data_IF_105607587013
#
_entry.id   IF_105607587013
#
_cell.length_a   1.000
_cell.length_b   1.000
_cell.length_c   1.000
_cell.angle_alpha   90.00
_cell.angle_beta   90.00
_cell.angle_gamma   90.00
#
_symmetry.space_group_name_H-M   'P 1'
#
loop_
_entity.id
_entity.type
_entity.pdbx_description
1 polymer ?
#
# COMPACT_ATOMS: atom_id res chain seq x y z
N UNK A 1 21.76 14.62 -9.42
CA UNK A 1 21.52 13.68 -9.61
C UNK A 1 21.25 13.08 -8.47
N UNK A 2 22.04 12.73 -7.63
CA UNK A 2 21.61 12.27 -5.39
C UNK A 2 20.54 13.12 -5.27
N UNK A 3 20.84 14.46 -5.20
CA UNK A 3 19.81 15.31 -4.23
C UNK A 3 18.53 15.56 -5.21
N UNK A 4 18.56 15.41 -6.33
CA UNK A 4 17.13 15.36 -6.91
C UNK A 4 16.39 14.02 -6.63
N UNK A 5 17.39 12.99 -6.83
CA UNK A 5 16.84 11.43 -6.51
C UNK A 5 16.66 11.62 -4.68
N UNK A 6 17.06 12.21 -3.77
CA UNK A 6 16.34 12.18 -2.51
C UNK A 6 15.28 12.98 -2.60
N UNK A 7 15.28 14.37 -3.15
CA UNK A 7 14.14 15.50 -3.35
C UNK A 7 12.81 14.91 -3.65
N UNK A 8 12.98 13.59 -4.64
CA UNK A 8 11.97 12.96 -5.82
C UNK A 8 11.30 11.66 -4.00
N UNK A 9 12.43 11.19 -3.73
CA UNK A 9 11.87 9.81 -2.46
C UNK A 9 11.23 10.66 -1.82
N UNK A 10 11.61 11.55 -1.50
CA UNK A 10 11.07 12.97 0.25
C UNK A 10 9.16 13.48 -0.32
N UNK A 11 9.40 13.83 -1.71
CA UNK A 11 7.88 14.17 -1.82
C UNK A 11 6.98 12.63 -1.97
N UNK A 12 7.81 11.83 -2.48
CA UNK A 12 6.86 10.43 -2.26
C UNK A 12 6.50 10.22 -1.14
N UNK A 13 7.42 10.20 0.48
CA UNK A 13 7.15 10.23 1.23
C UNK A 13 6.30 11.10 2.24
N UNK A 14 6.26 12.27 2.12
CA UNK A 14 5.46 13.29 1.79
C UNK A 14 3.98 12.90 1.44
N UNK A 15 3.96 12.57 0.47
CA UNK A 15 2.38 11.95 -0.17
C UNK A 15 1.76 10.94 1.10
N UNK A 16 2.35 10.42 1.57
CA UNK A 16 1.66 9.39 2.46
C UNK A 16 0.92 8.27 1.85
N UNK A 17 0.93 8.20 0.78
CA UNK A 17 0.02 7.09 0.40
C UNK A 17 0.02 5.32 0.91
N UNK A 18 0.52 5.34 1.72
CA UNK A 18 0.81 3.99 2.34
C UNK A 18 -0.81 4.18 3.32
N UNK A 19 -0.34 4.86 4.39
CA UNK A 19 -1.42 5.67 5.18
C UNK A 19 -2.69 5.74 4.65
N UNK A 20 -2.39 6.72 3.51
CA UNK A 20 -4.29 7.09 2.50
C UNK A 20 -5.10 5.68 2.37
N UNK A 21 -3.78 4.71 1.86
CA UNK A 21 -4.53 3.39 1.59
C UNK A 21 -5.01 2.77 2.83
N UNK A 22 -4.08 2.75 3.57
CA UNK A 22 -4.32 2.06 5.37
C UNK A 22 -5.56 2.57 5.89
N UNK A 23 -5.66 3.68 5.32
CA UNK A 23 -6.96 4.44 6.06
C UNK A 23 -8.30 3.79 5.75
N UNK A 24 -8.31 3.30 4.35
CA UNK A 24 -9.59 3.06 3.55
C UNK A 24 -9.66 1.61 3.74
N UNK A 25 -8.66 0.72 4.06
CA UNK A 25 -8.54 -0.95 4.42
C UNK A 25 -9.40 -0.95 5.66
N UNK A 26 -8.81 -0.21 6.45
CA UNK A 26 -9.75 0.03 7.92
C UNK A 26 -11.33 0.39 7.98
N UNK A 27 -11.28 1.08 7.06
CA UNK A 27 -12.69 1.86 6.96
C UNK A 27 -13.62 0.56 6.23
N UNK A 28 -13.10 0.05 5.55
CA UNK A 28 -13.57 -1.36 5.00
C UNK A 28 -13.57 -2.57 5.85
N UNK A 29 -12.86 -3.00 6.46
CA UNK A 29 -12.36 -4.00 7.78
C UNK A 29 -13.58 -3.49 8.72
N UNK A 30 -13.90 -2.39 9.26
CA UNK A 30 -14.65 -1.78 9.87
C UNK A 30 -16.40 -2.53 9.82
N UNK A 31 -16.55 -1.88 8.16
CA UNK A 31 -17.79 -2.27 7.66
C UNK A 31 -18.33 -4.07 7.28
N UNK A 32 -16.85 -4.39 7.38
CA UNK A 32 -17.09 -6.02 7.32
C UNK A 32 -17.80 -6.68 8.35
N UNK A 33 -17.62 -6.26 9.49
CA UNK A 33 -17.86 -6.80 11.11
C UNK A 33 -19.50 -6.37 10.96
N UNK A 34 -20.01 -5.28 10.23
CA UNK A 34 -21.10 -5.43 10.57
C UNK A 34 -22.29 -6.18 9.29
N UNK A 35 -21.41 -6.47 8.44
CA UNK A 35 -22.15 -7.04 7.02
C UNK A 35 -22.10 -8.74 7.98
N UNK A 36 -20.88 -9.19 8.74
CA UNK A 36 -21.55 -10.47 8.87
C UNK A 36 -22.31 -10.58 10.20
N UNK A 37 -22.92 -9.33 10.96
CA UNK A 37 -23.88 -9.48 11.77
C UNK A 37 -24.82 -9.70 10.98
N UNK A 38 -25.36 -9.22 9.74
CA UNK A 38 -26.13 -8.99 8.94
C UNK A 38 -26.63 -9.96 8.54
N UNK A 39 -25.79 -10.97 7.77
CA UNK A 39 -25.97 -11.79 7.22
C UNK A 39 -26.31 -12.97 8.26
N UNK A 40 -26.25 -12.89 8.99
CA UNK A 40 -26.46 -14.24 10.41
C UNK A 40 -27.84 -13.63 10.74
N UNK A 41 -27.89 -12.86 10.68
CA UNK A 41 -28.90 -11.88 10.89
C UNK A 41 -30.41 -12.83 9.77
N UNK A 42 -30.14 -12.24 8.57
CA UNK A 42 -30.87 -12.75 7.58
C UNK A 42 -30.44 -14.77 7.29
N UNK A 43 -29.65 -15.27 7.93
CA UNK A 43 -29.70 -16.67 7.89
C UNK A 43 -30.60 -17.41 9.13
N UNK A 44 -30.71 -16.33 10.24
CA UNK A 44 -31.47 -17.28 11.38
C UNK A 44 -33.13 -16.72 10.92
N UNK A 45 -33.51 -15.31 9.70
CA UNK A 45 -34.88 -15.14 9.69
C UNK A 45 -35.11 -15.90 8.27
N UNK A 46 -34.40 -16.63 7.95
CA UNK A 46 -34.27 -17.90 6.36
C UNK A 46 -34.73 -16.48 5.38
N UNK A 47 -34.23 -15.53 5.29
CA UNK A 47 -33.83 -14.26 4.17
C UNK A 47 -32.96 -14.61 3.04
N UNK A 48 -32.70 -15.92 2.53
CA UNK A 48 -31.65 -16.56 1.67
C UNK A 48 -31.14 -15.11 0.41
N UNK A 49 -31.92 -14.37 0.27
CA UNK A 49 -31.67 -13.46 -1.10
C UNK A 49 -31.06 -12.04 -0.07
N UNK A 50 -31.46 -12.12 0.87
CA UNK A 50 -30.73 -10.85 2.07
C UNK A 50 -29.05 -11.17 1.99
N UNK A 51 -29.36 -12.87 2.77
CA UNK A 51 -28.14 -13.22 3.02
C UNK A 51 -27.20 -13.54 1.74
N UNK A 52 -27.59 -13.99 0.63
CA UNK A 52 -26.81 -13.78 -0.32
C UNK A 52 -26.13 -12.83 -0.77
N UNK A 53 -27.09 -11.86 -1.46
CA UNK A 53 -26.51 -10.39 -1.43
C UNK A 53 -25.52 -9.76 -0.30
N UNK A 54 -25.92 -10.21 1.07
CA UNK A 54 -24.53 -9.54 2.08
C UNK A 54 -23.11 -10.48 2.23
N UNK A 55 -23.44 -11.69 1.44
CA UNK A 55 -22.22 -12.37 1.11
C UNK A 55 -21.49 -12.13 0.05
N UNK A 56 -22.04 -11.89 -1.20
CA UNK A 56 -21.54 -11.02 -2.07
C UNK A 56 -20.73 -9.34 -1.88
N UNK A 57 -21.43 -9.05 -1.30
CA UNK A 57 -20.58 -7.52 -0.47
C UNK A 57 -19.76 -7.86 0.18
N UNK A 58 -19.49 -8.74 0.85
CA UNK A 58 -18.49 -9.43 1.92
C UNK A 58 -17.42 -9.95 0.82
N UNK A 59 -17.58 -10.31 0.15
CA UNK A 59 -16.35 -10.86 -1.55
C UNK A 59 -16.02 -9.48 -1.77
N UNK A 60 -17.05 -9.10 -2.25
CA UNK A 60 -16.34 -7.63 -2.56
C UNK A 60 -15.19 -7.09 -2.09
N UNK A 61 -15.79 -6.28 -0.65
CA UNK A 61 -14.76 -6.00 0.11
C UNK A 61 -13.34 -6.35 0.26
N UNK A 62 -13.53 -8.06 0.38
CA UNK A 62 -12.41 -9.02 0.36
C UNK A 62 -11.14 -8.70 -0.76
N UNK A 63 -12.23 -8.16 -1.86
CA UNK A 63 -11.22 -8.03 -3.51
C UNK A 63 -10.82 -6.65 -3.09
N UNK A 64 -11.63 -6.10 -2.32
CA UNK A 64 -11.33 -3.87 -2.30
C UNK A 64 -9.57 -4.06 -1.63
N UNK A 65 -10.17 -4.55 -0.65
CA UNK A 65 -8.99 -4.51 0.82
C UNK A 65 -7.60 -5.78 -0.07
N UNK A 66 -7.55 -6.54 -0.61
CA UNK A 66 -6.54 -7.47 -0.93
C UNK A 66 -5.74 -6.27 -2.07
N UNK A 67 -6.26 -6.13 -3.12
CA UNK A 67 -6.20 -5.29 -3.94
C UNK A 67 -5.59 -3.75 -3.47
N UNK A 68 -5.82 -2.91 -2.63
CA UNK A 68 -5.25 -1.90 -1.89
C UNK A 68 -4.13 -2.52 -0.92
N UNK A 69 -4.10 -3.82 0.11
CA UNK A 69 -2.90 -3.81 0.11
C UNK A 69 -1.76 -4.75 -0.59
N UNK A 70 -1.88 -5.00 -1.93
CA UNK A 70 -1.13 -5.39 -3.10
C UNK A 70 -0.18 -3.82 -3.45
N UNK A 71 -1.20 -2.68 -3.45
CA UNK A 71 -0.95 -1.42 -4.05
C UNK A 71 -0.13 -1.10 -3.26
N UNK A 72 -0.25 -1.23 -1.56
CA UNK A 72 0.65 -0.90 -0.83
C UNK A 72 2.10 -1.39 -0.81
N UNK A 73 2.12 -2.66 -1.04
CA UNK A 73 3.35 -3.34 -1.29
C UNK A 73 4.28 -2.82 -2.44
N UNK A 74 3.75 -3.25 -3.43
CA UNK A 74 4.66 -2.43 -4.98
C UNK A 74 4.78 -1.05 -4.41
N UNK A 75 3.83 -0.41 -4.07
CA UNK A 75 4.35 1.40 -3.50
C UNK A 75 5.72 1.41 -2.44
N UNK A 76 5.90 0.49 -1.30
CA UNK A 76 6.86 0.08 -0.79
C UNK A 76 8.10 -0.11 -1.14
N UNK A 77 7.96 -1.64 -2.44
CA UNK A 77 8.70 -1.84 -3.00
C UNK A 77 9.53 -0.46 -3.92
N UNK A 78 8.99 -0.26 -4.64
CA UNK A 78 9.55 1.02 -5.82
C UNK A 78 9.95 2.21 -4.84
N UNK A 79 9.25 2.55 -3.64
CA UNK A 79 10.45 3.60 -2.35
C UNK A 79 11.76 2.69 -2.22
N UNK A 80 11.80 1.15 -1.92
CA UNK A 80 13.36 1.07 -1.51
C UNK A 80 14.13 1.00 -2.53
N UNK A 81 12.81 0.44 -4.07
CA UNK A 81 14.16 0.38 -5.12
C UNK A 81 14.94 1.70 -5.40
N UNK A 82 14.01 3.16 -5.11
CA UNK A 82 15.14 4.44 -5.35
C UNK A 82 16.31 4.56 -3.83
N UNK A 83 15.65 4.02 -2.78
CA UNK A 83 16.61 3.80 -2.05
C UNK A 83 18.35 3.23 -2.49
N UNK A 84 17.51 1.64 -3.01
CA UNK A 84 19.28 1.43 -3.66
C UNK A 84 19.57 2.08 -4.73
N UNK A 85 19.32 2.66 -5.71
CA UNK A 85 19.64 3.65 -6.47
C UNK A 85 20.48 4.69 -6.08
N UNK A 86 19.74 5.49 -4.89
CA UNK A 86 20.60 6.33 -3.69
C UNK A 86 21.68 6.18 -3.97
N UNK A 87 21.56 5.21 -2.78
CA UNK A 87 23.21 4.35 -2.40
C UNK A 87 24.32 3.92 -2.85
N UNK A 88 23.48 3.65 -4.57
CA UNK A 88 25.00 3.53 -5.42
C UNK A 88 25.23 4.57 -6.18
N UNK A 89 24.49 5.71 -6.47
CA UNK A 89 24.91 6.73 -7.44
C UNK A 89 25.82 7.46 -6.27
N UNK A 90 25.34 7.50 -4.58
CA UNK A 90 26.34 7.91 -4.04
C UNK A 90 27.82 7.61 -3.73
N UNK A 91 27.56 6.28 -4.24
CA UNK A 91 29.05 4.90 -3.78
C UNK A 91 29.80 5.45 -5.22
N UNK A 92 29.45 5.91 -6.43
CA UNK A 92 29.83 5.58 -7.44
C UNK A 92 30.84 7.10 -7.61
N UNK A 93 30.34 8.05 -6.96
CA UNK A 93 30.41 9.70 -6.62
C UNK A 93 31.69 9.76 -5.81
N UNK A 94 31.44 8.79 -4.50
CA UNK A 94 33.12 8.30 -3.81
C UNK A 94 33.61 8.13 -4.17
N UNK A 95 33.97 7.32 -5.62
CA UNK A 95 34.71 5.92 -5.82
C UNK A 95 35.58 7.27 -7.10
N UNK A 96 34.79 8.11 -7.86
CA UNK A 96 35.18 8.87 -8.80
C UNK A 96 36.28 10.39 -8.10
N UNK A 97 35.77 10.43 -6.87
CA UNK A 97 36.59 11.39 -5.83
C UNK A 97 37.84 10.79 -5.67
N UNK A 98 37.76 9.61 -5.09
CA UNK A 98 38.88 9.18 -4.67
C UNK A 98 40.15 8.57 -5.67
N UNK A 99 39.61 8.46 -6.83
CA UNK A 99 40.59 8.42 -8.29
C UNK A 99 41.25 9.44 -8.23
N UNK A 100 40.13 10.03 -8.70
CA UNK A 100 40.76 12.01 -8.90
C UNK A 100 41.76 12.57 -7.85
N UNK A 101 41.89 12.19 -6.76
CA UNK A 101 43.53 12.83 -5.66
C UNK A 101 44.34 11.88 -5.47
N UNK A 102 44.57 10.70 -6.81
CA UNK A 102 45.94 9.72 -7.37
C UNK A 102 46.23 10.15 -8.38
N UNK A 103 45.77 11.24 -9.06
CA UNK A 103 46.35 11.44 -10.49
C UNK A 103 47.06 12.91 -10.20
#
# INVERSE_FOLDING_TARGET
>A
MVKDLKQIKASIETADISNKIQAVIDYVCAEQEGLEELRDYYRENNQVVGEKRTNDNMKSNFIIVSTLLSVIRDYESELNDIDIVIEKASSDMNSLATKSDNA
#
